data_IF_546172084390
#
_entry.id   IF_546172084390
#
_cell.length_a   1.000
_cell.length_b   1.000
_cell.length_c   1.000
_cell.angle_alpha   90.00
_cell.angle_beta   90.00
_cell.angle_gamma   90.00
#
_symmetry.space_group_name_H-M   'P 1'
#
loop_
_entity.id
_entity.type
_entity.pdbx_description
1 polymer ?
#
# COMPACT_ATOMS: atom_id res chain seq x y z
N UNK A 1 15.60 -10.69 23.26
CA UNK A 1 14.32 -11.09 23.17
C UNK A 1 13.95 -11.63 21.76
N UNK A 2 13.45 -12.80 21.39
CA UNK A 2 13.42 -13.47 19.94
C UNK A 2 12.24 -12.62 19.32
N UNK A 3 12.28 -12.77 18.22
CA UNK A 3 10.91 -12.55 17.27
C UNK A 3 11.41 -13.58 16.15
N UNK A 4 10.30 -14.79 15.89
CA UNK A 4 9.84 -15.51 15.00
C UNK A 4 9.18 -14.67 13.45
N UNK A 5 9.74 -15.03 12.35
CA UNK A 5 8.97 -13.90 11.42
C UNK A 5 9.10 -14.85 10.79
N UNK A 6 8.19 -15.30 9.67
CA UNK A 6 7.57 -16.61 9.07
C UNK A 6 6.86 -15.78 7.54
N UNK A 7 7.23 -16.01 6.60
CA UNK A 7 6.97 -14.72 5.26
C UNK A 7 7.44 -14.91 4.13
N UNK A 8 7.30 -14.27 2.94
CA UNK A 8 7.94 -14.99 1.56
C UNK A 8 9.03 -13.93 1.52
N UNK A 9 9.72 -14.69 0.60
CA UNK A 9 11.03 -14.30 -0.27
C UNK A 9 10.87 -14.38 -1.63
N UNK A 10 10.79 -13.11 -1.88
CA UNK A 10 9.87 -13.17 -3.73
C UNK A 10 11.17 -12.27 -4.12
N UNK A 11 10.79 -12.14 -5.77
CA UNK A 11 11.23 -11.22 -6.46
C UNK A 11 10.07 -9.90 -6.72
N UNK A 12 10.07 -9.08 -6.51
CA UNK A 12 9.64 -7.52 -6.69
C UNK A 12 9.99 -6.73 -8.01
N UNK A 13 9.38 -6.61 -8.93
CA UNK A 13 9.72 -6.27 -10.33
C UNK A 13 8.70 -5.13 -10.73
N UNK A 14 8.64 -3.71 -10.85
CA UNK A 14 7.96 -2.72 -11.04
C UNK A 14 8.81 -2.44 -12.41
N UNK A 15 7.68 -2.15 -13.83
CA UNK A 15 7.87 -1.60 -15.03
C UNK A 15 8.31 -0.53 -15.42
N UNK A 16 7.46 0.17 -14.44
CA UNK A 16 7.28 1.79 -14.26
C UNK A 16 7.23 2.35 -13.13
N UNK A 17 8.19 3.25 -12.58
CA UNK A 17 9.48 3.21 -12.63
C UNK A 17 11.00 1.61 -12.70
N UNK A 18 11.10 1.60 -13.46
CA UNK A 18 11.91 0.22 -13.79
C UNK A 18 12.70 -0.52 -12.09
N UNK A 19 12.30 -1.08 -11.64
CA UNK A 19 12.83 -1.63 -9.88
C UNK A 19 12.58 -3.01 -10.22
N UNK A 20 13.71 -3.77 -9.67
CA UNK A 20 13.69 -5.44 -9.01
C UNK A 20 14.44 -5.74 -8.37
N UNK A 21 13.70 -5.87 -7.34
CA UNK A 21 14.65 -6.71 -6.21
C UNK A 21 13.92 -7.82 -5.36
N UNK A 22 15.04 -8.79 -4.62
CA UNK A 22 14.70 -9.72 -4.11
C UNK A 22 14.07 -8.97 -2.56
N UNK A 23 12.77 -9.54 -1.99
CA UNK A 23 12.81 -8.90 -0.94
C UNK A 23 11.09 -10.06 -0.62
N UNK A 24 9.95 -9.75 -1.13
CA UNK A 24 8.83 -10.52 -0.43
C UNK A 24 8.38 -9.93 1.13
N UNK A 25 7.42 -10.00 1.57
CA UNK A 25 6.94 -9.42 2.68
C UNK A 25 7.79 -10.13 4.25
N UNK A 26 8.15 -11.41 4.11
CA UNK A 26 8.86 -11.98 5.33
C UNK A 26 10.38 -11.64 4.89
N UNK A 27 11.06 -11.33 4.33
CA UNK A 27 12.10 -10.76 4.17
C UNK A 27 12.34 -9.62 4.58
N UNK A 28 11.53 -8.57 3.79
CA UNK A 28 11.45 -7.19 3.64
C UNK A 28 10.83 -6.89 5.11
N UNK A 29 10.43 -7.60 6.27
CA UNK A 29 9.82 -7.79 7.45
C UNK A 29 11.22 -7.95 8.56
N UNK A 30 12.14 -9.16 8.49
CA UNK A 30 12.74 -9.23 8.58
C UNK A 30 14.31 -8.03 8.41
N UNK A 31 14.41 -7.80 7.91
CA UNK A 31 15.38 -6.23 7.14
C UNK A 31 14.96 -5.10 7.70
N UNK A 32 13.24 -4.82 7.98
CA UNK A 32 12.79 -3.64 8.72
C UNK A 32 13.45 -3.33 10.14
N UNK A 33 12.87 -4.63 10.47
CA UNK A 33 13.61 -4.76 12.05
C UNK A 33 14.71 -5.06 12.79
N UNK A 34 15.85 -5.02 11.93
CA UNK A 34 17.21 -5.15 12.10
C UNK A 34 17.49 -4.06 12.99
N UNK A 35 18.95 -4.44 13.81
CA UNK A 35 19.09 -3.36 14.46
C UNK A 35 18.58 -2.92 15.52
N UNK A 36 17.07 -3.77 15.71
CA UNK A 36 15.89 -3.09 17.11
C UNK A 36 16.48 -3.47 18.54
N UNK A 37 17.59 -4.47 18.33
CA UNK A 37 17.99 -5.37 19.95
C UNK A 37 17.20 -6.30 19.77
N UNK A 38 16.73 -7.19 19.18
CA UNK A 38 16.08 -7.84 19.27
C UNK A 38 16.80 -9.30 18.58
N UNK A 39 16.23 -10.50 18.46
CA UNK A 39 17.02 -11.39 17.62
C UNK A 39 15.75 -11.90 16.98
N UNK A 40 16.05 -11.92 15.44
CA UNK A 40 15.11 -12.06 14.56
C UNK A 40 15.56 -13.44 13.85
N UNK A 41 14.54 -15.00 13.58
CA UNK A 41 14.36 -15.80 12.89
C UNK A 41 13.71 -15.85 12.02
N UNK A 42 14.31 -16.13 10.82
CA UNK A 42 12.81 -16.08 9.82
C UNK A 42 13.45 -17.23 8.82
N UNK A 43 11.81 -17.60 8.47
CA UNK A 43 11.29 -18.54 8.39
C UNK A 43 10.74 -18.59 6.52
N UNK A 44 11.41 -18.89 5.42
CA UNK A 44 11.35 -18.61 4.09
C UNK A 44 11.52 -19.66 2.97
N UNK A 45 10.80 -19.73 1.77
CA UNK A 45 10.40 -20.38 0.90
C UNK A 45 11.20 -19.94 -0.36
N UNK A 46 12.44 -20.18 -1.17
CA UNK A 46 12.65 -19.90 -2.12
C UNK A 46 13.75 -21.02 -3.08
N UNK A 47 13.80 -20.74 -4.30
CA UNK A 47 14.46 -21.45 -4.97
C UNK A 47 16.34 -22.01 -4.75
N UNK A 48 16.57 -22.56 -4.70
CA UNK A 48 18.22 -23.23 -4.83
C UNK A 48 19.04 -22.03 -5.39
N UNK A 49 18.85 -21.45 -6.41
CA UNK A 49 19.65 -20.62 -7.40
C UNK A 49 19.55 -19.68 -6.58
N UNK A 50 18.80 -18.77 -5.63
CA UNK A 50 18.36 -17.51 -5.14
C UNK A 50 18.85 -18.01 -3.73
N UNK A 51 18.89 -19.04 -2.91
CA UNK A 51 19.21 -19.39 -1.48
C UNK A 51 20.53 -18.47 -1.34
N UNK A 52 21.72 -18.33 -1.64
CA UNK A 52 22.91 -17.92 -1.63
C UNK A 52 22.53 -15.98 -1.29
N UNK A 53 21.54 -15.23 -2.12
CA UNK A 53 21.88 -14.41 -2.44
C UNK A 53 21.24 -13.93 -0.98
N UNK A 54 19.61 -14.81 -0.95
CA UNK A 54 18.84 -14.51 0.28
C UNK A 54 19.28 -14.68 1.86
N UNK A 55 20.34 -15.57 2.08
CA UNK A 55 21.09 -15.83 2.57
C UNK A 55 22.35 -14.37 3.13
N UNK A 56 22.83 -14.14 1.90
CA UNK A 56 23.77 -13.02 2.40
C UNK A 56 22.55 -11.50 2.41
N UNK A 57 22.19 -11.40 1.96
CA UNK A 57 21.15 -10.14 2.62
C UNK A 57 20.73 -10.56 3.91
N UNK A 58 20.07 -11.69 4.65
CA UNK A 58 19.81 -12.35 6.05
C UNK A 58 21.46 -11.84 6.87
N UNK A 59 22.10 -12.07 6.34
CA UNK A 59 23.35 -12.15 7.32
C UNK A 59 24.09 -10.76 7.47
N UNK A 60 24.11 -9.84 6.03
CA UNK A 60 24.11 -8.46 6.48
C UNK A 60 23.53 -7.50 7.27
N UNK A 61 22.24 -7.93 7.49
CA UNK A 61 21.03 -7.53 8.84
C UNK A 61 21.21 -8.18 10.22
N UNK A 62 21.88 -9.37 10.45
CA UNK A 62 22.06 -9.84 11.44
C UNK A 62 20.72 -10.51 11.83
N UNK A 63 20.32 -11.65 10.58
CA UNK A 63 19.16 -12.30 11.02
C UNK A 63 19.32 -13.74 10.60
N UNK A 64 19.07 -14.90 11.30
CA UNK A 64 19.04 -16.26 10.88
C UNK A 64 18.16 -16.35 10.31
N UNK A 65 18.74 -16.73 8.93
CA UNK A 65 17.31 -17.13 7.55
C UNK A 65 17.36 -18.24 7.45
N UNK A 66 16.52 -19.16 7.63
CA UNK A 66 16.10 -20.41 6.92
C UNK A 66 15.30 -20.57 6.07
N UNK A 67 15.86 -20.92 5.22
CA UNK A 67 15.42 -21.48 3.58
C UNK A 67 14.93 -22.72 3.19
N UNK A 68 13.44 -23.11 3.37
CA UNK A 68 12.83 -23.99 2.52
C UNK A 68 13.14 -24.09 1.33
N UNK A 69 13.66 -24.82 0.64
CA UNK A 69 13.65 -24.92 -1.07
C UNK A 69 12.49 -25.25 -1.74
N UNK A 70 11.91 -24.26 -2.72
CA UNK A 70 11.14 -24.26 -3.93
C UNK A 70 11.53 -24.39 -5.00
N UNK A 71 10.61 -25.16 -5.70
CA UNK A 71 11.07 -25.03 -7.25
C UNK A 71 11.66 -23.99 -7.85
N UNK A 72 11.12 -23.11 -7.99
CA UNK A 72 11.18 -21.49 -8.10
C UNK A 72 10.96 -20.35 -7.14
N UNK A 73 11.42 -19.36 -6.95
CA UNK A 73 11.58 -17.97 -6.45
C UNK A 73 10.47 -17.28 -7.16
N UNK A 74 8.94 -17.45 -6.02
CA UNK A 74 7.95 -16.62 -6.82
C UNK A 74 8.43 -15.13 -7.01
N UNK A 75 7.56 -14.52 -8.33
CA UNK A 75 8.07 -12.87 -8.52
C UNK A 75 6.39 -12.67 -8.70
N UNK A 76 6.25 -11.07 -7.51
CA UNK A 76 5.27 -10.08 -8.19
C UNK A 76 5.57 -9.34 -9.20
N UNK A 77 5.27 -9.21 -10.46
CA UNK A 77 4.77 -7.69 -11.27
C UNK A 77 4.23 -7.04 -11.03
N UNK A 78 4.79 -5.51 -11.41
CA UNK A 78 4.12 -4.55 -10.87
C UNK A 78 4.21 -3.62 -12.39
N UNK A 79 2.94 -3.20 -12.99
CA UNK A 79 3.20 -2.26 -13.95
C UNK A 79 4.24 -0.91 -13.80
N UNK A 80 3.37 -0.74 -12.34
CA UNK A 80 3.66 0.73 -11.28
C UNK A 80 3.65 0.57 -9.93
N UNK A 81 3.46 1.16 -9.03
CA UNK A 81 3.97 1.27 -8.19
C UNK A 81 2.30 0.88 -7.35
N UNK A 82 1.58 1.64 -7.77
CA UNK A 82 0.00 1.47 -7.95
C UNK A 82 -0.81 0.55 -8.06
N UNK A 83 0.02 -0.39 -9.08
CA UNK A 83 -0.87 -1.40 -9.41
C UNK A 83 -0.79 -2.63 -8.66
N UNK A 84 -1.94 -3.49 -9.31
CA UNK A 84 -2.16 -4.92 -8.49
C UNK A 84 -0.68 -5.89 -8.97
N UNK A 85 -0.09 -6.48 -8.49
CA UNK A 85 0.48 -7.49 -8.44
C UNK A 85 0.05 -8.40 -9.60
N UNK A 86 0.94 -9.27 -10.87
CA UNK A 86 1.01 -10.37 -11.16
C UNK A 86 1.96 -11.20 -10.79
N UNK A 87 1.10 -12.24 -9.61
CA UNK A 87 2.41 -13.30 -9.59
C UNK A 87 2.50 -14.25 -10.38
N UNK A 88 4.15 -14.49 -10.50
CA UNK A 88 4.72 -15.70 -11.45
C UNK A 88 5.89 -16.57 -10.67
N UNK A 89 5.98 -18.21 -11.16
CA UNK A 89 5.96 -18.94 -10.45
C UNK A 89 5.06 -19.93 -10.20
N UNK A 90 5.78 -21.55 -10.45
CA UNK A 90 4.66 -22.09 -9.46
C UNK A 90 4.46 -22.03 -8.32
N UNK A 91 3.06 -22.06 -8.18
CA UNK A 91 2.70 -22.24 -6.57
C UNK A 91 2.38 -23.16 -6.22
N UNK A 92 3.28 -24.11 -5.49
CA UNK A 92 3.23 -25.27 -4.85
C UNK A 92 2.32 -25.09 -2.95
N UNK A 93 1.19 -25.95 -2.98
CA UNK A 93 0.35 -25.50 -2.01
C UNK A 93 0.77 -26.81 -1.02
N UNK A 94 1.80 -26.57 0.24
CA UNK A 94 2.84 -27.37 0.78
C UNK A 94 2.12 -27.23 2.21
N UNK A 95 1.67 -28.57 3.11
CA UNK A 95 1.50 -28.24 4.48
C UNK A 95 2.66 -28.31 5.47
N UNK A 96 3.28 -27.68 6.35
CA UNK A 96 4.02 -27.67 7.26
C UNK A 96 3.79 -27.37 8.72
N UNK A 97 4.44 -28.28 10.12
CA UNK A 97 4.38 -27.65 11.10
C UNK A 97 5.39 -26.85 11.77
N UNK A 98 5.52 -25.49 12.05
CA UNK A 98 6.90 -24.98 12.73
C UNK A 98 6.65 -25.11 13.89
N UNK A 99 7.46 -25.19 14.79
CA UNK A 99 7.57 -25.00 16.12
C UNK A 99 7.20 -23.94 16.98
N UNK A 100 6.97 -23.88 18.55
CA UNK A 100 5.92 -23.12 19.10
C UNK A 100 7.38 -21.90 19.29
N UNK A 101 6.54 -20.67 19.39
CA UNK A 101 7.36 -19.84 19.77
C UNK A 101 6.48 -18.80 20.66
N UNK A 102 7.48 -17.74 21.18
CA UNK A 102 7.02 -16.70 22.27
C UNK A 102 6.34 -15.89 21.12
N UNK A 103 6.80 -15.24 20.26
CA UNK A 103 6.63 -13.84 19.37
C UNK A 103 6.32 -14.20 18.03
N UNK A 104 5.67 -14.17 17.19
CA UNK A 104 5.71 -14.44 15.93
C UNK A 104 4.66 -13.36 15.03
N UNK A 105 5.46 -13.26 13.88
CA UNK A 105 5.26 -12.22 12.83
C UNK A 105 4.79 -13.48 11.92
N UNK A 106 3.57 -13.29 11.06
CA UNK A 106 3.19 -14.15 10.33
C UNK A 106 2.55 -13.45 8.77
N UNK A 107 3.34 -13.55 8.14
CA UNK A 107 2.66 -13.67 6.57
C UNK A 107 2.15 -14.64 6.02
N UNK A 108 1.12 -14.91 6.01
CA UNK A 108 0.67 -15.76 4.94
C UNK A 108 1.50 -16.39 3.79
N UNK A 109 2.20 -17.53 3.28
CA UNK A 109 2.80 -17.57 2.41
C UNK A 109 2.15 -17.67 1.23
N UNK A 110 2.24 -17.70 -0.04
CA UNK A 110 2.03 -18.35 -0.97
C UNK A 110 2.16 -19.69 -1.50
N UNK A 111 3.35 -20.38 -0.96
CA UNK A 111 4.13 -21.61 -0.90
C UNK A 111 3.52 -23.11 -0.40
N UNK A 112 2.91 -22.44 1.04
CA UNK A 112 2.64 -23.31 1.70
C UNK A 112 1.56 -22.59 3.01
N UNK A 113 0.56 -23.40 3.83
CA UNK A 113 0.18 -23.41 4.54
C UNK A 113 1.61 -23.73 5.87
N UNK A 114 1.47 -23.14 7.39
CA UNK A 114 2.18 -23.16 7.86
C UNK A 114 1.56 -23.61 9.14
N UNK A 115 1.26 -24.52 10.15
CA UNK A 115 0.88 -24.60 11.11
C UNK A 115 1.68 -24.81 12.60
N UNK A 116 1.07 -23.09 13.50
CA UNK A 116 1.96 -23.23 14.50
C UNK A 116 0.99 -22.66 15.65
N UNK A 117 2.25 -22.55 16.94
CA UNK A 117 1.21 -22.59 18.16
C UNK A 117 2.38 -21.56 18.65
N UNK A 118 1.84 -20.11 18.88
CA UNK A 118 2.57 -19.11 19.81
C UNK A 118 2.12 -18.63 20.61
N UNK A 119 2.76 -18.11 21.60
CA UNK A 119 1.93 -17.43 22.71
C UNK A 119 1.39 -15.87 21.81
N UNK A 120 2.20 -15.28 21.60
CA UNK A 120 1.73 -13.89 20.30
C UNK A 120 1.75 -14.16 19.20
N UNK A 121 1.06 -13.45 18.27
CA UNK A 121 0.48 -13.21 16.98
C UNK A 121 0.17 -12.38 16.40
N UNK A 122 1.35 -12.23 15.00
CA UNK A 122 0.41 -10.74 14.44
C UNK A 122 0.57 -11.41 13.24
N UNK A 123 -0.40 -11.02 12.40
CA UNK A 123 -1.09 -12.26 11.62
C UNK A 123 -1.38 -11.44 10.51
N UNK A 124 -0.77 -11.15 9.23
CA UNK A 124 -0.77 -10.85 7.83
C UNK A 124 -1.30 -12.04 6.74
N UNK A 125 -2.71 -11.95 6.44
CA UNK A 125 -3.23 -13.24 5.61
C UNK A 125 -2.26 -13.00 4.04
N UNK A 126 -2.01 -12.42 3.38
CA UNK A 126 -1.31 -11.86 2.21
C UNK A 126 -1.60 -13.13 1.25
N UNK A 127 -1.99 -14.06 1.61
CA UNK A 127 -2.52 -15.28 0.63
C UNK A 127 -4.42 -15.69 0.75
N UNK A 128 -4.68 -14.35 1.57
CA UNK A 128 -6.81 -14.44 1.91
C UNK A 128 -6.87 -15.76 2.77
N UNK A 129 -6.34 -16.15 3.44
CA UNK A 129 -6.31 -17.23 4.29
C UNK A 129 -7.01 -16.91 6.06
N UNK A 130 -8.01 -16.84 6.55
CA UNK A 130 -7.93 -16.69 7.71
C UNK A 130 -7.34 -17.84 8.66
N UNK A 131 -6.58 -17.16 10.18
CA UNK A 131 -5.78 -17.97 10.56
C UNK A 131 -6.11 -18.82 11.24
N UNK A 132 -6.97 -18.80 11.52
CA UNK A 132 -8.40 -20.19 12.37
C UNK A 132 -7.80 -21.04 11.48
N UNK A 133 -8.32 -21.01 9.84
CA UNK A 133 -7.86 -21.57 8.63
C UNK A 133 -6.56 -22.33 8.44
N UNK A 134 -5.76 -21.87 9.28
CA UNK A 134 -4.25 -22.06 8.68
C UNK A 134 -4.16 -23.53 9.71
N UNK A 135 -4.90 -23.82 10.82
CA UNK A 135 -4.97 -24.70 12.18
C UNK A 135 -3.80 -24.10 12.97
N UNK A 136 -3.29 -22.95 13.17
CA UNK A 136 -2.42 -22.39 14.04
C UNK A 136 -3.14 -21.81 15.47
N UNK A 137 -2.39 -21.37 16.32
CA UNK A 137 -3.02 -20.87 17.85
C UNK A 137 -2.30 -20.54 18.21
N UNK A 138 -3.17 -19.08 18.85
CA UNK A 138 -2.39 -18.34 19.38
C UNK A 138 -3.01 -17.74 20.81
N UNK A 139 -2.33 -17.38 21.98
CA UNK A 139 -3.01 -16.60 23.00
C UNK A 139 -3.81 -15.75 22.94
N UNK A 140 -2.83 -15.00 22.06
CA UNK A 140 -2.80 -13.22 21.61
C UNK A 140 -2.61 -13.14 20.42
N UNK A 141 -3.66 -12.48 19.96
CA UNK A 141 -3.80 -12.62 18.01
C UNK A 141 -3.75 -11.25 17.87
N UNK A 142 -3.36 -10.55 16.65
CA UNK A 142 -3.39 -9.46 16.27
C UNK A 142 -4.12 -9.69 14.45
N UNK A 143 -4.80 -9.34 13.75
CA UNK A 143 -4.60 -9.30 12.27
C UNK A 143 -4.33 -7.62 11.98
N UNK A 144 -3.84 -8.21 11.06
CA UNK A 144 -3.52 -6.99 10.03
C UNK A 144 -4.18 -6.97 8.56
N UNK A 145 -5.33 -6.40 8.16
CA UNK A 145 -5.80 -6.17 7.23
C UNK A 145 -5.88 -5.42 6.22
N UNK A 146 -5.76 -5.18 4.94
CA UNK A 146 -6.46 -4.31 4.10
C UNK A 146 -7.77 -4.08 3.87
N UNK A 147 -8.38 -3.15 3.48
CA UNK A 147 -9.91 -2.67 3.56
C UNK A 147 -10.46 -3.97 2.66
N UNK A 148 -9.80 -3.94 1.51
CA UNK A 148 -10.29 -6.01 0.77
C UNK A 148 -10.08 -6.67 1.04
N UNK A 149 -9.11 -7.44 1.76
CA UNK A 149 -8.61 -8.39 2.37
C UNK A 149 -9.67 -8.62 3.91
N UNK A 150 -10.31 -7.38 4.41
CA UNK A 150 -10.97 -7.49 5.45
C UNK A 150 -12.63 -7.69 5.06
N UNK A 151 -12.69 -7.07 4.22
CA UNK A 151 -14.21 -7.84 3.62
C UNK A 151 -14.18 -9.11 3.64
N UNK A 152 -13.65 -9.66 2.34
CA UNK A 152 -12.77 -11.45 2.59
C UNK A 152 -12.86 -12.08 3.51
N UNK A 153 -12.23 -11.68 4.59
CA UNK A 153 -11.64 -12.29 5.78
C UNK A 153 -13.19 -12.46 6.82
N UNK A 154 -13.88 -11.22 6.20
CA UNK A 154 -15.20 -11.27 7.26
C UNK A 154 -16.46 -11.59 6.68
N UNK A 155 -15.73 -12.18 5.37
CA UNK A 155 -17.55 -12.44 4.25
C UNK A 155 -18.08 -11.43 4.16
N UNK A 156 -18.32 -10.30 4.10
CA UNK A 156 -18.73 -9.08 4.25
C UNK A 156 -18.34 -8.23 2.75
N UNK A 157 -18.42 -8.87 1.46
CA UNK A 157 -17.92 -8.15 0.29
C UNK A 157 -18.36 -7.20 0.00
N UNK A 158 -19.68 -6.38 0.17
CA UNK A 158 -20.33 -5.16 -0.26
C UNK A 158 -20.19 -4.51 1.28
N UNK A 159 -20.08 -4.81 2.39
CA UNK A 159 -20.00 -4.08 3.36
C UNK A 159 -18.95 -2.74 3.47
N UNK A 160 -19.42 -1.38 3.51
CA UNK A 160 -18.44 -0.30 3.29
C UNK A 160 -18.07 -0.09 5.20
N UNK A 161 -18.45 -0.59 6.32
CA UNK A 161 -18.42 0.24 7.72
C UNK A 161 -17.22 -1.34 8.25
N UNK A 162 -16.24 -0.48 8.05
CA UNK A 162 -14.72 -0.87 8.57
C UNK A 162 -15.04 -1.54 10.64
N UNK A 163 -15.82 -0.60 10.85
CA UNK A 163 -16.05 -0.52 12.12
C UNK A 163 -16.92 -2.23 12.09
N UNK A 164 -18.24 -2.68 11.67
CA UNK A 164 -18.76 -3.93 11.67
C UNK A 164 -18.02 -4.64 10.99
N UNK A 165 -16.83 -4.53 10.23
CA UNK A 165 -15.70 -5.66 9.54
C UNK A 165 -15.38 -5.85 10.25
N UNK A 166 -14.32 -5.04 11.37
CA UNK A 166 -13.47 -5.79 12.32
C UNK A 166 -14.23 -6.56 13.61
N UNK A 167 -15.25 -6.37 13.51
CA UNK A 167 -16.02 -6.74 14.99
C UNK A 167 -16.33 -8.09 14.60
N UNK A 168 -16.83 -8.31 13.29
CA UNK A 168 -16.53 -9.85 12.78
C UNK A 168 -15.96 -10.24 12.68
N UNK A 169 -14.76 -10.11 12.03
CA UNK A 169 -13.38 -10.78 12.49
C UNK A 169 -12.62 -10.69 14.18
N UNK A 170 -13.09 -10.12 14.77
CA UNK A 170 -12.23 -10.24 16.23
C UNK A 170 -13.57 -11.20 16.35
N UNK A 171 -14.87 -11.37 16.46
CA UNK A 171 -15.94 -12.50 17.16
C UNK A 171 -15.41 -13.67 16.34
N UNK A 172 -14.81 -13.90 14.99
CA UNK A 172 -14.86 -15.26 14.19
C UNK A 172 -13.81 -15.47 14.18
N UNK A 173 -12.32 -14.87 14.14
CA UNK A 173 -10.94 -15.19 14.12
C UNK A 173 -10.77 -15.64 15.99
N UNK A 174 -11.91 -14.97 16.98
CA UNK A 174 -11.01 -15.14 18.43
C UNK A 174 -10.19 -14.06 18.77
N UNK A 175 -10.07 -12.85 17.81
CA UNK A 175 -8.54 -11.99 17.78
C UNK A 175 -9.06 -10.98 18.97
N UNK A 176 -7.35 -10.72 19.52
CA UNK A 176 -7.21 -9.65 20.56
C UNK A 176 -7.76 -7.79 19.85
N UNK A 177 -6.91 -7.70 18.24
CA UNK A 177 -6.81 -6.38 17.73
C UNK A 177 -6.42 -7.12 16.06
N UNK A 178 -7.60 -6.25 15.68
CA UNK A 178 -8.14 -5.66 14.13
C UNK A 178 -7.49 -4.88 13.75
N UNK A 179 -6.25 -4.67 12.72
CA UNK A 179 -5.86 -2.89 12.07
C UNK A 179 -6.29 -3.10 10.43
N UNK A 180 -7.14 -2.60 10.47
CA UNK A 180 -7.89 -2.43 8.70
C UNK A 180 -6.77 -1.24 8.20
N UNK A 181 -5.88 -1.34 7.53
CA UNK A 181 -5.61 -0.32 6.72
C UNK A 181 -6.38 0.18 5.63
N UNK A 182 -6.33 1.66 5.69
CA UNK A 182 -7.49 1.99 4.37
C UNK A 182 -7.22 3.11 3.50
N UNK A 183 -5.67 2.50 2.77
CA UNK A 183 -4.82 3.39 2.23
C UNK A 183 -4.72 4.68 2.39
N UNK A 184 -5.29 5.66 1.57
CA UNK A 184 -5.11 6.63 1.88
C UNK A 184 -5.76 7.59 2.83
N UNK A 185 -6.28 6.55 3.53
CA UNK A 185 -7.46 7.16 4.71
C UNK A 185 -6.84 7.28 6.11
N UNK A 186 -5.73 6.27 6.18
CA UNK A 186 -5.07 5.67 7.40
C UNK A 186 -5.46 4.40 7.78
N UNK A 187 -5.46 3.86 8.96
CA UNK A 187 -6.34 2.74 9.62
C UNK A 187 -7.07 2.97 10.37
N UNK A 188 -7.49 1.97 10.72
CA UNK A 188 -8.60 2.09 12.13
C UNK A 188 -8.48 0.51 12.96
N UNK A 189 -7.99 1.11 14.18
CA UNK A 189 -7.17 0.08 14.90
C UNK A 189 -8.81 -0.64 15.85
N UNK A 190 -9.44 -1.75 16.07
CA UNK A 190 -10.23 -2.09 16.31
C UNK A 190 -10.19 -3.28 17.12
N UNK A 191 -10.08 -3.33 18.41
CA UNK A 191 -10.48 -4.13 20.17
C UNK A 191 -11.79 -4.44 20.08
N UNK A 192 -12.19 -5.37 21.37
CA UNK A 192 -13.30 -5.72 21.90
C UNK A 192 -14.61 -4.75 22.25
N UNK A 193 -13.67 -4.00 22.98
CA UNK A 193 -14.53 -2.59 23.83
C UNK A 193 -13.61 -1.05 22.96
N UNK A 194 -12.97 -1.22 22.05
CA UNK A 194 -12.49 0.26 21.50
C UNK A 194 -12.38 0.38 20.10
N UNK A 195 -12.00 1.48 19.40
CA UNK A 195 -11.97 1.56 18.44
C UNK A 195 -11.40 2.59 17.88
N UNK A 196 -10.15 3.15 17.42
CA UNK A 196 -9.26 4.20 17.25
C UNK A 196 -8.98 4.05 16.00
N UNK A 197 -8.55 5.38 15.65
CA UNK A 197 -8.24 6.05 14.39
C UNK A 197 -7.00 6.48 14.54
N UNK A 198 -5.69 5.43 13.06
CA UNK A 198 -4.80 6.13 13.20
C UNK A 198 -4.27 6.87 11.52
N UNK A 199 -3.65 8.02 11.81
CA UNK A 199 -3.76 8.94 10.64
C UNK A 199 -2.77 8.71 9.61
N UNK A 200 -2.57 9.02 8.54
CA UNK A 200 -2.10 8.73 7.77
C UNK A 200 -0.26 10.08 7.58
N UNK A 201 0.61 10.07 7.44
CA UNK A 201 1.68 11.08 7.50
C UNK A 201 1.73 11.75 6.26
N UNK A 202 2.24 13.07 6.27
CA UNK A 202 2.42 13.32 4.78
C UNK A 202 3.91 13.17 4.14
N UNK A 203 4.20 12.74 3.20
CA UNK A 203 5.11 12.35 2.52
C UNK A 203 5.35 13.40 0.81
N UNK A 204 7.07 13.74 0.85
CA UNK A 204 6.80 14.30 -0.69
C UNK A 204 7.45 12.94 -1.81
N UNK A 205 7.63 12.09 -1.48
CA UNK A 205 7.67 11.14 -2.44
C UNK A 205 6.76 9.56 -1.84
N UNK A 206 6.05 9.40 -2.53
CA UNK A 206 5.51 7.52 -2.51
C UNK A 206 6.19 6.72 -2.90
N UNK A 207 6.64 5.43 -2.70
CA UNK A 207 6.57 4.41 -2.78
C UNK A 207 5.86 2.90 -2.22
N UNK A 208 4.40 2.67 -3.03
CA UNK A 208 3.81 1.80 -1.85
C UNK A 208 4.28 0.58 -1.74
N UNK A 209 5.08 0.46 -2.70
CA UNK A 209 5.22 -1.37 -2.81
C UNK A 209 5.96 -1.98 -1.49
N UNK A 210 5.21 -2.75 -1.19
CA UNK A 210 5.90 -3.16 0.88
C UNK A 210 5.53 -2.69 1.88
N UNK A 211 4.79 -1.09 1.50
CA UNK A 211 4.64 -0.49 2.45
C UNK A 211 3.52 -1.18 3.89
N UNK A 212 2.69 -2.25 3.09
CA UNK A 212 2.23 -3.20 4.49
C UNK A 212 3.27 -4.24 4.97
N UNK A 213 4.05 -4.63 4.52
CA UNK A 213 5.02 -5.69 5.44
C UNK A 213 5.51 -4.72 6.66
N UNK A 214 6.29 -3.42 5.64
CA UNK A 214 6.77 -2.56 6.95
C UNK A 214 5.43 -2.19 8.17
N UNK A 215 4.24 -2.04 7.75
CA UNK A 215 3.33 -1.71 8.86
C UNK A 215 3.26 -3.00 9.43
N UNK A 216 3.01 -4.57 9.35
CA UNK A 216 3.14 -5.36 9.83
C UNK A 216 4.00 -5.67 10.96
N UNK A 217 5.12 -5.38 10.11
CA UNK A 217 6.81 -5.61 11.06
C UNK A 217 6.52 -4.50 11.98
N UNK A 218 6.77 -3.45 11.97
CA UNK A 218 6.69 -1.88 12.99
C UNK A 218 5.52 -2.16 14.19
N UNK A 219 4.00 -2.77 14.11
CA UNK A 219 2.96 -3.39 14.44
C UNK A 219 3.62 -4.26 15.47
N UNK A 220 3.74 -5.53 14.98
CA UNK A 220 4.71 -6.38 16.11
C UNK A 220 5.75 -6.29 16.58
N UNK A 221 6.38 -5.19 16.61
CA UNK A 221 7.68 -4.81 17.78
C UNK A 221 7.18 -3.63 18.73
N UNK A 222 6.57 -3.31 18.18
CA UNK A 222 5.58 -2.75 19.47
C UNK A 222 4.45 -3.01 20.11
N UNK A 223 3.41 -3.59 19.84
CA UNK A 223 2.51 -4.70 20.03
C UNK A 223 2.99 -6.04 20.93
N UNK A 224 3.90 -6.66 20.03
CA UNK A 224 3.81 -7.67 20.45
C UNK A 224 5.61 -7.78 21.30
N UNK A 225 6.17 -6.87 20.66
CA UNK A 225 8.09 -7.45 22.08
C UNK A 225 7.67 -6.34 22.73
N UNK A 226 7.39 -4.99 22.65
CA UNK A 226 7.30 -3.63 23.62
C UNK A 226 6.03 -3.65 24.54
N UNK A 227 5.04 -4.55 24.13
CA UNK A 227 3.69 -4.55 24.85
C UNK A 227 3.00 -3.27 24.94
N UNK A 228 3.25 -2.55 23.99
CA UNK A 228 2.29 -1.12 23.90
C UNK A 228 0.97 -1.24 23.26
N UNK A 229 0.22 -0.10 23.83
CA UNK A 229 -1.50 -0.53 23.80
C UNK A 229 -1.27 -0.47 21.65
N UNK A 230 -2.42 -1.35 21.36
CA UNK A 230 -2.44 -1.48 19.97
C UNK A 230 -2.93 -0.30 19.31
N UNK A 231 -3.36 0.59 19.64
CA UNK A 231 -3.33 2.38 18.94
C UNK A 231 -1.79 2.78 18.90
N UNK A 232 -0.89 2.78 20.23
CA UNK A 232 0.32 3.02 19.76
C UNK A 232 1.17 2.71 18.93
N UNK A 233 0.64 1.45 18.94
CA UNK A 233 1.49 0.36 18.16
C UNK A 233 1.45 1.25 16.66
N UNK A 234 0.46 0.49 16.31
CA UNK A 234 -0.53 1.56 14.64
C UNK A 234 -0.03 2.77 14.58
N UNK A 235 0.16 3.65 15.39
CA UNK A 235 0.09 4.89 15.33
C UNK A 235 1.90 4.60 15.40
N UNK A 236 2.83 4.08 15.71
CA UNK A 236 4.18 4.07 15.04
C UNK A 236 4.86 3.22 13.79
N UNK A 237 3.63 2.49 13.79
CA UNK A 237 3.93 1.13 12.31
C UNK A 237 3.49 2.29 10.93
N UNK A 238 2.45 3.46 11.19
CA UNK A 238 1.91 4.53 10.29
C UNK A 238 3.13 4.91 9.98
N UNK A 239 3.63 5.69 11.06
CA UNK A 239 4.95 6.44 11.05
C UNK A 239 6.03 5.86 10.09
N UNK A 240 6.19 4.65 10.74
CA UNK A 240 7.41 3.86 9.59
C UNK A 240 7.18 3.36 8.42
N UNK A 241 6.13 3.63 8.32
CA UNK A 241 5.38 3.08 6.69
C UNK A 241 5.43 4.36 5.65
N UNK A 242 4.93 5.62 6.35
CA UNK A 242 5.43 6.50 6.02
C UNK A 242 7.10 7.08 5.31
N UNK A 243 7.86 6.91 6.65
CA UNK A 243 9.14 6.75 6.19
C UNK A 243 10.12 5.88 5.52
N UNK A 244 9.36 4.64 4.74
CA UNK A 244 9.84 3.55 4.07
C UNK A 244 9.37 4.42 2.90
N UNK A 245 7.87 3.96 2.97
CA UNK A 245 7.34 5.11 1.43
C UNK A 245 8.10 6.49 0.62
N UNK A 246 8.49 7.30 1.78
CA UNK A 246 9.60 8.29 0.99
C UNK A 246 11.07 7.84 0.75
N UNK A 247 11.39 7.13 1.78
CA UNK A 247 12.97 7.15 1.48
C UNK A 247 13.64 5.68 0.94
N UNK A 248 12.28 4.48 0.84
CA UNK A 248 12.87 3.05 0.45
C UNK A 248 13.79 2.39 1.48
N UNK A 249 14.30 3.08 2.55
CA UNK A 249 15.17 3.03 3.18
C UNK A 249 15.07 1.52 4.31
N UNK A 250 16.07 0.66 4.49
CA UNK A 250 15.52 -0.23 5.75
C UNK A 250 17.28 -0.21 6.42
N UNK A 251 17.33 -0.97 7.54
CA UNK A 251 16.06 -0.98 8.64
C UNK A 251 15.49 0.06 8.70
N UNK A 252 14.12 0.47 9.58
CA UNK A 252 13.18 1.19 9.74
C UNK A 252 14.20 2.09 10.92
N UNK A 253 14.52 3.67 11.01
CA UNK A 253 15.16 4.10 11.45
C UNK A 253 14.95 4.26 13.25
N UNK A 254 15.77 4.28 13.95
CA UNK A 254 15.22 3.90 15.38
C UNK A 254 14.70 5.39 16.31
N UNK A 255 15.10 6.81 15.14
CA UNK A 255 14.78 7.95 15.31
C UNK A 255 13.85 8.41 14.47
N UNK A 256 12.48 8.26 14.28
CA UNK A 256 11.30 8.40 13.07
C UNK A 256 11.68 9.93 13.05
N UNK A 257 11.78 10.28 11.86
CA UNK A 257 11.24 11.95 11.23
C UNK A 257 10.20 12.26 11.83
N UNK A 258 10.08 13.11 12.56
CA UNK A 258 8.81 14.04 13.40
C UNK A 258 7.83 14.61 11.79
N UNK A 259 7.00 13.44 11.79
CA UNK A 259 6.15 13.62 10.54
C UNK A 259 5.11 14.16 11.00
N UNK A 260 4.09 14.92 10.32
CA UNK A 260 2.93 15.98 10.82
C UNK A 260 1.99 14.86 10.22
N UNK A 261 1.25 14.56 10.92
CA UNK A 261 -0.33 13.69 10.68
C UNK A 261 -0.89 14.50 9.59
N UNK A 262 -1.48 14.04 8.62
CA UNK A 262 -2.54 14.76 7.56
C UNK A 262 -3.71 14.37 8.51
N UNK A 263 -4.16 15.82 8.54
CA UNK A 263 -5.90 15.77 9.59
C UNK A 263 -6.93 15.19 8.61
N UNK A 264 -7.71 14.12 9.18
CA UNK A 264 -9.07 13.43 8.54
C UNK A 264 -9.02 13.79 7.43
N UNK A 265 -9.11 13.35 6.01
CA UNK A 265 -9.84 13.71 5.30
C UNK A 265 -11.55 13.27 5.11
N UNK A 266 -11.96 14.27 5.36
CA UNK A 266 -13.45 13.77 5.93
C UNK A 266 -14.70 13.17 4.71
N UNK A 267 -14.19 14.41 3.50
CA UNK A 267 -14.75 13.78 2.34
C UNK A 267 -14.53 13.58 1.22
N UNK A 268 -14.74 12.62 0.45
CA UNK A 268 -14.50 12.29 -1.04
C UNK A 268 -14.26 13.10 -1.49
N UNK A 269 -13.42 13.56 -2.47
CA UNK A 269 -12.87 14.75 -3.50
C UNK A 269 -13.83 14.85 -4.63
N UNK A 270 -14.12 15.70 -5.40
CA UNK A 270 -14.54 16.02 -6.68
C UNK A 270 -13.30 15.79 -7.58
N UNK A 271 -12.95 14.91 -8.42
CA UNK A 271 -11.84 15.21 -9.28
C UNK A 271 -12.09 15.39 -10.49
N UNK A 272 -11.66 16.48 -11.29
CA UNK A 272 -11.50 16.47 -12.43
C UNK A 272 -10.20 16.05 -13.07
N UNK A 273 -10.58 15.05 -14.08
CA UNK A 273 -9.48 14.28 -14.84
C UNK A 273 -9.41 14.60 -16.19
N UNK A 274 -8.11 15.50 -16.08
CA UNK A 274 -8.02 16.12 -17.87
C UNK A 274 -6.64 15.18 -18.16
N UNK A 275 -6.60 15.36 -19.36
CA UNK A 275 -5.57 14.73 -20.41
C UNK A 275 -6.36 14.07 -21.79
N UNK A 276 -4.66 14.19 -22.25
CA UNK A 276 -5.07 13.50 -24.38
C UNK A 276 -5.73 11.99 -23.72
N UNK A 277 -6.41 11.65 -24.64
CA UNK A 277 -6.85 10.23 -24.88
C UNK A 277 -7.15 10.39 -26.58
N UNK A 278 -6.20 10.97 -27.60
CA UNK A 278 -6.73 10.93 -29.04
C UNK A 278 -6.11 9.01 -29.35
N UNK A 279 -5.15 8.58 -28.86
CA UNK A 279 -4.49 7.17 -29.67
C UNK A 279 -5.08 6.18 -28.10
N UNK A 280 -4.76 4.63 -28.08
CA UNK A 280 -4.79 3.62 -27.39
C UNK A 280 -4.02 4.05 -26.01
N UNK A 281 -2.80 4.57 -26.14
CA UNK A 281 -1.67 4.27 -24.68
C UNK A 281 -2.25 5.45 -23.87
N UNK A 282 -2.83 6.87 -24.46
CA UNK A 282 -3.71 7.51 -23.42
C UNK A 282 -4.56 7.27 -23.27
N UNK A 283 -5.97 6.52 -23.84
CA UNK A 283 -7.01 6.12 -23.32
C UNK A 283 -6.66 5.36 -22.21
N UNK A 284 -5.86 4.04 -22.46
CA UNK A 284 -5.66 3.04 -21.11
C UNK A 284 -4.66 4.04 -20.12
N UNK A 285 -4.12 5.15 -20.39
CA UNK A 285 -3.54 5.76 -19.23
C UNK A 285 -4.44 6.20 -17.91
N UNK A 286 -5.09 6.95 -19.28
CA UNK A 286 -6.73 7.77 -18.52
C UNK A 286 -7.55 6.92 -17.88
N UNK A 287 -7.90 5.44 -18.26
CA UNK A 287 -8.70 4.71 -17.37
C UNK A 287 -8.04 4.11 -16.05
N UNK A 288 -6.33 3.58 -15.95
CA UNK A 288 -5.95 3.62 -15.08
C UNK A 288 -5.60 4.73 -14.11
N UNK A 289 -5.79 5.90 -14.46
CA UNK A 289 -5.73 7.28 -13.63
C UNK A 289 -6.82 7.14 -12.61
N UNK A 290 -8.00 7.01 -13.42
CA UNK A 290 -9.25 6.64 -12.98
C UNK A 290 -9.87 6.03 -12.75
N UNK A 291 -9.30 4.91 -12.67
CA UNK A 291 -9.64 3.65 -11.53
C UNK A 291 -8.81 3.79 -10.13
N UNK A 292 -7.84 4.33 -10.13
CA UNK A 292 -6.94 4.31 -8.90
C UNK A 292 -7.80 5.33 -8.25
N UNK A 293 -7.42 6.07 -8.87
CA UNK A 293 -8.46 7.44 -7.89
C UNK A 293 -9.90 7.07 -7.31
N UNK A 294 -10.94 6.23 -8.03
CA UNK A 294 -11.91 6.21 -7.39
C UNK A 294 -11.57 5.10 -6.46
N UNK A 295 -10.71 4.17 -6.47
CA UNK A 295 -10.32 3.26 -5.45
C UNK A 295 -9.28 3.83 -4.35
N UNK A 296 -9.29 4.87 -4.44
CA UNK A 296 -9.50 5.77 -2.94
C UNK A 296 -10.67 6.78 -2.87
N UNK A 297 -11.46 6.13 -2.75
CA UNK A 297 -12.62 7.02 -2.57
C UNK A 297 -13.43 8.00 -3.00
N UNK A 298 -12.36 8.14 -3.79
CA UNK A 298 -12.84 9.55 -4.74
C UNK A 298 -13.75 9.84 -5.72
N UNK A 299 -14.68 10.55 -6.02
CA UNK A 299 -15.57 11.04 -7.24
C UNK A 299 -14.65 11.74 -8.72
N UNK A 300 -14.71 10.93 -9.26
CA UNK A 300 -13.63 11.41 -10.51
C UNK A 300 -14.59 11.44 -11.78
N UNK A 301 -14.71 12.89 -12.18
CA UNK A 301 -15.36 13.34 -14.02
C UNK A 301 -13.95 13.15 -15.01
N UNK A 302 -14.12 12.18 -15.81
CA UNK A 302 -13.06 12.42 -17.03
C UNK A 302 -14.22 12.63 -18.57
N UNK A 303 -13.50 13.65 -19.60
CA UNK A 303 -14.35 13.95 -20.68
C UNK A 303 -14.35 12.54 -21.20
N UNK A 304 -13.48 12.31 -21.51
CA UNK A 304 -13.09 10.48 -22.20
C UNK A 304 -14.50 9.16 -21.53
N UNK A 305 -15.10 9.55 -20.18
CA UNK A 305 -16.23 8.93 -19.83
C UNK A 305 -17.17 9.33 -19.89
N UNK A 306 -17.06 10.53 -19.21
CA UNK A 306 -18.59 11.16 -18.59
C UNK A 306 -19.23 12.02 -19.04
N UNK A 307 -18.26 13.12 -20.50
CA UNK A 307 -18.92 13.76 -21.56
C UNK A 307 -19.18 12.59 -22.82
N UNK A 308 -18.22 11.85 -23.37
CA UNK A 308 -18.04 10.76 -24.49
C UNK A 308 -17.29 11.68 -25.79
N UNK A 309 -18.29 11.41 -26.76
CA UNK A 309 -17.97 11.84 -27.91
C UNK A 309 -19.33 12.39 -28.70
N UNK A 310 -18.98 13.85 -28.85
CA UNK A 310 -20.16 14.83 -28.96
C UNK A 310 -19.88 15.75 -30.08
N UNK A 311 -20.48 17.04 -30.28
CA UNK A 311 -19.93 18.43 -30.97
C UNK A 311 -19.73 19.29 -29.67
N UNK A 312 -19.07 20.56 -30.21
CA UNK A 312 -18.07 20.86 -29.46
C UNK A 312 -18.99 21.84 -28.56
N UNK A 313 -20.69 22.13 -28.68
CA UNK A 313 -21.59 22.55 -28.29
C UNK A 313 -21.91 22.07 -27.10
N UNK A 314 -21.86 20.96 -27.45
CA UNK A 314 -22.47 19.88 -26.02
C UNK A 314 -21.20 19.72 -25.13
N UNK A 315 -20.27 19.58 -25.46
CA UNK A 315 -19.28 19.31 -24.66
C UNK A 315 -18.57 20.14 -24.21
N UNK A 316 -18.31 21.67 -24.74
CA UNK A 316 -17.55 22.42 -24.01
C UNK A 316 -18.07 23.01 -22.19
N UNK A 317 -19.08 23.33 -22.89
CA UNK A 317 -20.08 23.35 -21.24
C UNK A 317 -20.22 22.69 -20.55
N UNK A 318 -20.31 21.47 -20.91
CA UNK A 318 -20.22 19.89 -19.88
C UNK A 318 -19.29 19.76 -19.21
N UNK A 319 -17.78 19.90 -19.64
CA UNK A 319 -16.29 19.68 -19.19
C UNK A 319 -16.63 21.44 -18.68
N UNK A 320 -16.77 22.26 -18.64
CA UNK A 320 -16.25 23.96 -17.88
C UNK A 320 -17.65 23.53 -16.54
N UNK A 321 -18.40 23.04 -16.39
CA UNK A 321 -19.40 23.07 -15.46
C UNK A 321 -18.88 21.74 -14.63
N UNK A 322 -18.53 20.61 -15.15
CA UNK A 322 -17.54 19.78 -13.95
C UNK A 322 -15.94 20.31 -13.65
N UNK A 323 -15.92 21.44 -14.14
CA UNK A 323 -14.15 21.95 -13.60
C UNK A 323 -14.70 22.35 -12.37
N UNK A 324 -15.63 23.39 -12.46
CA UNK A 324 -17.07 24.00 -11.65
C UNK A 324 -17.19 24.09 -10.77
N UNK A 325 -17.97 22.55 -10.94
CA UNK A 325 -18.18 21.39 -9.72
C UNK A 325 -16.93 20.73 -8.69
N UNK A 326 -16.24 20.41 -9.73
CA UNK A 326 -14.65 19.60 -8.95
C UNK A 326 -13.84 20.55 -7.85
N UNK A 327 -13.49 20.12 -6.87
CA UNK A 327 -12.68 20.46 -5.89
C UNK A 327 -10.98 20.62 -6.35
N UNK A 328 -10.64 19.68 -7.00
CA UNK A 328 -9.57 20.06 -7.61
C UNK A 328 -9.21 19.59 -9.29
N UNK A 329 -8.24 19.62 -10.12
CA UNK A 329 -7.87 19.18 -11.05
C UNK A 329 -7.05 18.09 -11.26
N UNK A 330 -7.00 17.15 -11.51
CA UNK A 330 -5.67 16.53 -11.93
C UNK A 330 -5.44 15.99 -13.39
N UNK A 331 -4.44 16.51 -13.93
CA UNK A 331 -4.38 16.70 -15.35
C UNK A 331 -2.84 15.91 -15.59
N UNK A 332 -2.93 15.01 -16.76
CA UNK A 332 -2.18 14.11 -17.25
C UNK A 332 -1.51 15.15 -18.62
N UNK A 333 -0.40 15.84 -18.24
CA UNK A 333 0.36 16.77 -18.93
C UNK A 333 1.21 15.61 -20.43
N UNK A 334 1.17 14.68 -20.54
CA UNK A 334 1.96 14.03 -20.91
C UNK A 334 1.48 14.26 -22.91
N UNK A 335 2.99 14.68 -23.81
CA UNK A 335 1.99 15.43 -25.13
C UNK A 335 1.57 16.56 -25.13
N UNK A 336 1.63 17.69 -24.14
CA UNK A 336 0.99 18.82 -24.05
C UNK A 336 0.19 19.04 -24.86
N UNK A 337 -0.99 18.06 -24.41
CA UNK A 337 -2.07 18.65 -25.32
C UNK A 337 -3.08 20.26 -25.08
N UNK A 338 -3.16 21.33 -25.68
CA UNK A 338 -3.81 22.87 -25.33
C UNK A 338 -5.17 22.25 -25.12
N UNK A 339 -5.95 21.36 -25.63
CA UNK A 339 -6.97 20.79 -24.35
C UNK A 339 -6.96 21.15 -23.00
N UNK A 340 -6.35 20.10 -22.51
CA UNK A 340 -5.62 19.99 -21.10
C UNK A 340 -4.64 21.12 -20.17
N UNK A 341 -4.34 21.69 -21.03
CA UNK A 341 -3.74 23.00 -20.24
C UNK A 341 -4.65 24.68 -20.83
N UNK A 342 -5.61 24.43 -21.92
CA UNK A 342 -6.68 25.23 -20.91
C UNK A 342 -7.83 25.10 -19.82
N UNK A 343 -8.11 23.28 -19.81
CA UNK A 343 -8.54 23.38 -18.49
C UNK A 343 -7.62 23.60 -17.41
N UNK A 344 -6.48 22.75 -17.53
CA UNK A 344 -5.59 23.50 -16.18
C UNK A 344 -5.83 25.21 -16.09
N UNK A 345 -5.43 26.02 -17.14
CA UNK A 345 -5.16 27.09 -16.71
C UNK A 345 -6.87 27.98 -16.53
N UNK A 346 -8.41 27.57 -16.87
CA UNK A 346 -9.88 27.86 -16.42
C UNK A 346 -9.64 27.61 -14.93
N UNK A 347 -9.10 26.09 -14.35
CA UNK A 347 -9.29 25.61 -13.12
C UNK A 347 -8.59 26.86 -12.29
N UNK A 348 -7.15 27.08 -12.57
CA UNK A 348 -6.62 28.51 -11.67
C UNK A 348 -7.43 29.08 -11.65
N UNK A 349 -7.57 29.64 -12.97
CA UNK A 349 -8.65 30.93 -12.81
C UNK A 349 -10.08 31.10 -11.61
N UNK A 350 -9.97 30.05 -11.66
CA UNK A 350 -10.87 29.48 -10.63
C UNK A 350 -10.71 29.12 -9.25
N UNK A 351 -9.00 29.64 -9.03
CA UNK A 351 -8.36 29.48 -7.74
C UNK A 351 -8.86 27.75 -7.14
N UNK A 352 -8.92 26.69 -8.13
CA UNK A 352 -9.21 25.34 -8.19
C UNK A 352 -7.51 24.66 -7.58
N UNK A 353 -7.36 24.22 -7.28
CA UNK A 353 -6.11 23.22 -6.53
C UNK A 353 -5.62 22.39 -8.16
N UNK A 354 -4.63 22.58 -8.37
CA UNK A 354 -4.19 21.59 -9.41
C UNK A 354 -3.02 20.84 -9.51
N UNK A 355 -3.09 19.62 -9.48
CA UNK A 355 -2.31 18.20 -9.44
C UNK A 355 -1.83 17.81 -10.88
N UNK A 356 -0.44 17.81 -11.11
CA UNK A 356 -0.21 17.27 -12.39
C UNK A 356 0.88 16.52 -12.69
N UNK A 357 0.65 15.28 -13.71
CA UNK A 357 1.24 13.95 -13.59
C UNK A 357 1.93 14.57 -14.66
N UNK A 358 3.33 14.60 -15.19
CA UNK A 358 4.03 14.73 -16.76
C UNK A 358 5.00 13.43 -16.69
N UNK A 359 5.22 13.12 -17.58
CA UNK A 359 6.55 12.14 -17.77
C UNK A 359 7.21 12.94 -19.72
N UNK A 360 8.46 13.41 -19.68
CA UNK A 360 8.97 13.76 -20.76
C UNK A 360 9.01 15.43 -20.81
N UNK A 361 8.28 15.96 -20.52
CA UNK A 361 8.14 17.25 -20.24
C UNK A 361 9.49 18.25 -20.29
N UNK A 362 9.62 19.28 -21.09
CA UNK A 362 10.64 19.72 -20.55
C UNK A 362 10.70 21.15 -19.29
N UNK A 363 11.30 21.74 -18.75
CA UNK A 363 11.51 22.44 -17.57
C UNK A 363 10.68 23.59 -17.75
N UNK A 364 10.75 24.24 -18.80
CA UNK A 364 10.53 25.72 -19.58
C UNK A 364 8.91 25.44 -19.89
N UNK A 365 8.99 24.21 -20.30
CA UNK A 365 6.69 24.00 -20.93
C UNK A 365 6.02 23.89 -19.34
N UNK A 366 6.85 23.83 -18.20
CA UNK A 366 6.12 23.56 -16.72
C UNK A 366 6.22 25.27 -16.24
N UNK A 367 6.90 25.85 -17.28
CA UNK A 367 7.19 27.32 -15.92
C UNK A 367 5.75 28.02 -15.63
N UNK A 368 4.45 27.88 -16.58
CA UNK A 368 3.99 28.98 -16.18
C UNK A 368 2.69 28.04 -15.46
N UNK A 369 2.79 26.90 -15.33
CA UNK A 369 1.63 26.00 -14.22
C UNK A 369 2.45 26.05 -13.09
N UNK A 370 4.00 26.00 -12.71
CA UNK A 370 4.45 26.20 -11.57
C UNK A 370 4.26 27.35 -10.87
N UNK A 371 4.92 28.28 -11.89
CA UNK A 371 4.43 30.10 -11.29
C UNK A 371 3.04 30.33 -10.85
N UNK A 372 2.52 29.36 -11.35
CA UNK A 372 0.59 29.58 -11.32
C UNK A 372 0.24 29.01 -9.87
N UNK A 373 1.20 28.18 -9.41
CA UNK A 373 0.89 27.45 -8.24
C UNK A 373 0.13 25.90 -8.28
N UNK A 374 0.85 25.61 -9.39
CA UNK A 374 0.27 23.89 -9.75
C UNK A 374 1.53 23.02 -8.96
N UNK A 375 0.84 21.88 -8.90
CA UNK A 375 1.49 20.97 -8.32
C UNK A 375 2.01 19.66 -9.26
N UNK A 376 3.28 20.09 -9.54
CA UNK A 376 3.52 19.43 -10.90
C UNK A 376 4.82 17.83 -10.08
N UNK A 377 4.23 16.60 -10.54
CA UNK A 377 5.16 15.49 -10.25
C UNK A 377 5.18 14.92 -11.30
N UNK A 378 6.59 14.28 -11.20
CA UNK A 378 6.91 13.67 -11.97
C UNK A 378 6.99 11.66 -11.83
N UNK A 379 6.88 11.55 -10.51
CA UNK A 379 6.82 10.53 -9.51
C UNK A 379 4.77 9.96 -10.12
N UNK A 380 4.25 8.82 -10.58
CA UNK A 380 2.79 8.39 -10.86
C UNK A 380 2.45 8.72 -9.28
N UNK A 381 2.77 7.67 -8.43
CA UNK A 381 2.09 7.38 -7.31
C UNK A 381 2.00 8.55 -6.32
N UNK A 382 3.24 9.26 -6.24
CA UNK A 382 3.31 10.64 -5.53
C UNK A 382 1.99 11.90 -6.01
N UNK A 383 2.04 11.61 -7.35
CA UNK A 383 0.63 12.44 -8.20
C UNK A 383 -0.77 12.37 -7.68
N UNK A 384 -1.15 10.80 -7.88
CA UNK A 384 -2.06 10.28 -7.55
C UNK A 384 -2.56 10.35 -6.03
N UNK A 385 -1.88 10.03 -4.96
CA UNK A 385 -2.04 10.29 -3.52
C UNK A 385 -1.94 12.00 -3.40
N UNK A 386 -1.36 12.62 -4.32
CA UNK A 386 -0.87 14.31 -3.71
C UNK A 386 -2.86 14.67 -4.49
N UNK A 387 -3.41 14.05 -4.98
CA UNK A 387 -4.55 14.30 -5.74
C UNK A 387 -5.87 14.12 -4.56
N UNK A 388 -5.57 13.05 -4.04
CA UNK A 388 -6.28 12.31 -2.92
C UNK A 388 -6.71 12.95 -1.76
N UNK A 389 -5.61 13.80 -1.40
CA UNK A 389 -4.77 14.10 0.07
C UNK A 389 -5.83 15.74 0.13
#
# INVERSE_FOLDING_TARGET
>A
MGLKIIGGTYYEECLDPLDRKLAGSGLRAACALANKGIEIDFLSFISQKDKELAETICNSFGINGQFIISEETITFSYKHPLSLPTPYGIIENREFSDKREENLLFYGLKEANIKTESNYVVYDPQNGINFRDTGSKANHLALILNKKESQLISKLTDETDLELIGKSIIASENAEVVVIKNGSHGALVIEPNSINYVPIFKTTTIWPIGSGDIFSAAFALKWMIERLPAKDAALYASKSTADYCETRVLPIPVNAVERKPLEKLIKQKRIYLAGPFFDMGQRWFINECRNILLEFDNNVFSPLHDSGFGTPESIAPQNIDAIEKSDLIFAILNGKDPGTLFEIGFARALNKRAVIFYENVSQEDLFMLVGTGCECFSDFSTAIYSASW
#
